data_IF_486015731860
#
_entry.id   IF_486015731860
#
_cell.length_a   1.000
_cell.length_b   1.000
_cell.length_c   1.000
_cell.angle_alpha   90.00
_cell.angle_beta   90.00
_cell.angle_gamma   90.00
#
_symmetry.space_group_name_H-M   'P 1'
#
loop_
_entity.id
_entity.type
_entity.pdbx_description
1 polymer ?
#
# COMPACT_ATOMS: atom_id res chain seq x y z
N UNK A 1 14.54 -18.78 -25.57
CA UNK A 1 13.58 -20.20 -25.10
C UNK A 1 12.15 -18.93 -25.16
N UNK A 2 11.07 -19.92 -25.52
CA UNK A 2 9.59 -19.13 -25.46
C UNK A 2 9.04 -19.55 -24.12
N UNK A 3 8.64 -19.12 -23.13
CA UNK A 3 8.37 -19.15 -21.91
C UNK A 3 6.70 -18.87 -21.99
N UNK A 4 6.02 -19.71 -22.27
CA UNK A 4 4.36 -19.77 -22.78
C UNK A 4 4.12 -19.06 -21.28
N UNK A 5 3.14 -18.18 -20.96
CA UNK A 5 1.82 -17.48 -20.03
C UNK A 5 0.65 -18.72 -20.06
N UNK A 6 0.34 -18.90 -18.64
CA UNK A 6 -1.16 -19.29 -18.31
C UNK A 6 -2.02 -18.04 -18.11
N UNK A 7 -1.96 -17.05 -17.86
CA UNK A 7 -2.87 -16.05 -17.45
C UNK A 7 -3.89 -16.18 -18.60
N UNK A 8 -4.44 -16.94 -19.55
CA UNK A 8 -5.22 -16.67 -20.56
C UNK A 8 -5.35 -15.15 -21.22
N UNK A 9 -6.35 -14.38 -20.91
CA UNK A 9 -6.43 -13.22 -21.18
C UNK A 9 -6.29 -12.04 -20.64
N UNK A 10 -5.82 -12.23 -19.61
CA UNK A 10 -5.05 -11.33 -18.61
C UNK A 10 -3.83 -10.92 -18.86
N UNK A 11 -2.96 -10.08 -18.60
CA UNK A 11 -1.99 -9.15 -19.19
C UNK A 11 -1.15 -8.98 -17.81
N UNK A 12 -0.13 -9.14 -17.76
CA UNK A 12 0.77 -9.19 -16.14
C UNK A 12 0.41 -7.97 -15.61
N UNK A 13 0.41 -6.75 -15.90
CA UNK A 13 -0.21 -5.39 -15.12
C UNK A 13 -1.33 -6.03 -14.42
N UNK A 14 -2.43 -7.26 -15.08
CA UNK A 14 -3.51 -7.25 -14.42
C UNK A 14 -3.33 -8.23 -13.35
N UNK A 15 -2.71 -9.35 -12.82
CA UNK A 15 -2.50 -9.83 -12.49
C UNK A 15 -1.54 -9.33 -11.33
N UNK A 16 -0.91 -8.47 -11.84
CA UNK A 16 0.19 -7.53 -10.47
C UNK A 16 -1.09 -6.57 -10.04
N UNK A 17 -2.03 -6.34 -10.51
CA UNK A 17 -3.23 -5.63 -9.38
C UNK A 17 -3.55 -6.46 -8.90
N UNK A 18 -4.14 -7.40 -9.48
CA UNK A 18 -5.01 -8.89 -8.10
C UNK A 18 -3.99 -9.07 -7.43
N UNK A 19 -2.32 -9.36 -7.43
CA UNK A 19 -2.02 -9.88 -6.09
C UNK A 19 -1.56 -9.02 -5.29
N UNK A 20 -1.62 -7.39 -5.91
CA UNK A 20 -1.31 -6.18 -5.13
C UNK A 20 -2.80 -6.44 -4.05
N UNK A 21 -3.74 -6.22 -4.53
CA UNK A 21 -5.18 -6.03 -3.71
C UNK A 21 -5.57 -7.76 -2.86
N UNK A 22 -4.34 -8.49 -2.90
CA UNK A 22 -4.75 -10.13 -2.00
C UNK A 22 -3.38 -9.88 -1.38
N UNK A 23 -2.05 -8.91 -1.68
CA UNK A 23 -0.94 -8.93 -0.62
C UNK A 23 -1.34 -8.11 0.68
N UNK A 24 -1.36 -8.68 1.84
CA UNK A 24 -1.28 -7.69 3.45
C UNK A 24 -0.29 -6.75 2.79
N UNK A 25 0.67 -6.16 2.57
CA UNK A 25 1.70 -5.49 2.31
C UNK A 25 1.30 -4.15 1.20
N UNK A 26 0.41 -5.01 -0.11
CA UNK A 26 -0.26 -4.01 -1.02
C UNK A 26 1.38 -4.62 -2.03
N UNK A 27 2.70 -4.90 -1.52
CA UNK A 27 3.88 -5.38 -2.23
C UNK A 27 3.92 -6.53 -3.23
N UNK A 28 4.43 -6.45 -4.46
CA UNK A 28 3.73 -7.14 -4.84
C UNK A 28 5.67 -7.04 -6.30
N UNK A 29 6.71 -8.47 -6.30
CA UNK A 29 7.31 -7.89 -6.79
C UNK A 29 7.15 -8.61 -8.51
N UNK A 30 8.03 -8.85 -9.57
CA UNK A 30 8.03 -8.82 -10.54
C UNK A 30 8.37 -10.42 -10.87
N UNK A 31 8.55 -10.79 -9.66
CA UNK A 31 8.83 -12.74 -9.33
C UNK A 31 7.51 -13.37 -9.15
N UNK A 32 6.56 -12.37 -8.11
CA UNK A 32 5.11 -13.10 -8.19
C UNK A 32 4.66 -13.16 -9.18
N UNK A 33 4.85 -11.53 -10.33
CA UNK A 33 3.85 -11.83 -11.46
C UNK A 33 4.30 -12.91 -12.09
N UNK A 34 5.23 -12.59 -12.52
CA UNK A 34 5.94 -14.20 -13.40
C UNK A 34 6.15 -15.79 -12.97
N UNK A 35 6.07 -15.78 -11.29
CA UNK A 35 5.27 -17.44 -10.86
C UNK A 35 3.71 -17.15 -11.12
N UNK A 36 2.80 -16.52 -10.68
CA UNK A 36 1.51 -16.19 -11.10
C UNK A 36 1.29 -15.92 -12.67
N UNK A 37 2.19 -15.94 -13.72
CA UNK A 37 1.36 -15.74 -14.85
C UNK A 37 2.18 -17.35 -16.08
N UNK A 38 2.98 -18.33 -15.35
CA UNK A 38 3.18 -19.29 -15.35
C UNK A 38 3.19 -20.51 -14.50
N UNK A 39 2.21 -20.54 -13.84
CA UNK A 39 1.27 -21.42 -12.87
C UNK A 39 -0.43 -21.27 -13.34
N UNK A 40 -0.55 -22.37 -13.53
CA UNK A 40 -2.52 -22.56 -13.85
C UNK A 40 -3.22 -22.37 -12.37
N UNK A 41 -4.15 -22.48 -12.26
CA UNK A 41 -5.24 -21.76 -11.37
C UNK A 41 -5.27 -23.23 -10.23
N UNK A 42 -4.63 -24.57 -10.57
CA UNK A 42 -4.51 -25.33 -9.68
C UNK A 42 -2.93 -25.43 -8.81
N UNK A 43 -2.49 -24.08 -9.04
CA UNK A 43 -1.08 -24.19 -8.63
C UNK A 43 0.06 -24.71 -9.15
N UNK A 44 -0.16 -26.07 -10.23
CA UNK A 44 0.63 -26.66 -11.36
C UNK A 44 1.32 -25.74 -12.57
N UNK A 45 2.53 -26.01 -13.02
CA UNK A 45 2.58 -25.71 -14.48
C UNK A 45 2.55 -26.16 -15.06
N UNK A 46 1.51 -25.94 -16.38
CA UNK A 46 1.13 -26.85 -17.30
C UNK A 46 2.34 -27.41 -18.18
N UNK A 47 3.25 -26.84 -18.49
CA UNK A 47 4.76 -26.44 -19.14
C UNK A 47 6.17 -27.90 -18.25
N UNK A 48 6.29 -29.04 -18.68
CA UNK A 48 6.92 -29.99 -18.29
C UNK A 48 8.52 -29.58 -17.91
N UNK A 49 8.56 -28.48 -19.22
CA UNK A 49 9.94 -28.15 -19.01
C UNK A 49 10.94 -27.18 -17.98
N UNK A 50 9.54 -25.92 -18.03
CA UNK A 50 10.18 -25.04 -16.83
C UNK A 50 9.41 -25.12 -15.73
N UNK A 51 8.35 -26.36 -14.73
CA UNK A 51 8.60 -26.89 -13.66
C UNK A 51 10.32 -26.55 -12.88
N UNK A 52 10.60 -27.05 -13.49
CA UNK A 52 12.65 -26.85 -12.74
C UNK A 52 12.23 -25.79 -12.13
N UNK A 53 12.32 -24.85 -13.17
CA UNK A 53 12.96 -23.80 -12.69
C UNK A 53 11.75 -22.85 -11.87
N UNK A 54 10.43 -23.10 -12.20
CA UNK A 54 9.79 -22.50 -11.37
C UNK A 54 9.76 -22.82 -9.88
N UNK A 55 10.01 -24.17 -9.76
CA UNK A 55 9.96 -24.55 -8.31
C UNK A 55 11.42 -24.07 -7.60
N UNK A 56 12.50 -23.84 -8.36
CA UNK A 56 13.45 -23.14 -7.95
C UNK A 56 13.81 -21.86 -7.64
N UNK A 57 12.76 -21.17 -8.48
CA UNK A 57 12.08 -19.52 -8.37
C UNK A 57 11.37 -19.73 -6.69
N UNK A 58 10.31 -20.21 -6.78
CA UNK A 58 9.78 -20.21 -5.71
C UNK A 58 10.53 -20.85 -4.57
N UNK A 59 11.20 -22.22 -4.67
CA UNK A 59 12.04 -22.16 -3.35
C UNK A 59 13.22 -20.74 -2.97
N UNK A 60 13.23 -20.21 -3.92
CA UNK A 60 14.22 -19.06 -3.77
C UNK A 60 13.54 -17.69 -2.81
N UNK A 61 12.03 -17.37 -3.69
CA UNK A 61 11.57 -16.63 -2.23
C UNK A 61 10.69 -17.17 -1.74
N UNK A 62 11.08 -18.37 -1.46
CA UNK A 62 10.68 -18.76 0.17
C UNK A 62 11.84 -18.44 1.33
N UNK A 63 12.62 -19.02 0.71
CA UNK A 63 14.08 -18.59 1.53
C UNK A 63 14.29 -17.13 2.04
N UNK A 64 14.28 -16.18 0.98
CA UNK A 64 14.11 -14.71 0.96
C UNK A 64 13.31 -13.94 -0.01
N UNK A 65 12.29 -13.30 0.31
CA UNK A 65 10.77 -12.76 0.05
C UNK A 65 11.69 -11.63 -0.79
N UNK A 66 12.64 -10.91 0.28
CA UNK A 66 13.26 -9.74 -0.45
C UNK A 66 14.35 -9.66 -1.97
N UNK A 67 14.56 -11.25 -2.14
CA UNK A 67 16.07 -11.34 -3.10
C UNK A 67 15.66 -10.37 -4.30
N UNK A 68 16.86 -9.63 -4.87
CA UNK A 68 16.83 -8.77 -5.30
C UNK A 68 15.72 -8.17 -6.13
N UNK A 69 14.94 -7.55 -5.01
CA UNK A 69 13.53 -7.06 -5.22
C UNK A 69 13.40 -5.80 -6.22
N UNK A 70 14.40 -5.09 -6.24
CA UNK A 70 15.10 -3.84 -6.69
C UNK A 70 15.90 -4.10 -7.84
N UNK A 71 16.58 -5.26 -7.85
CA UNK A 71 17.80 -5.76 -9.24
C UNK A 71 17.43 -7.08 -10.08
N UNK A 72 16.96 -6.42 -10.93
CA UNK A 72 16.43 -7.41 -12.16
C UNK A 72 17.56 -8.26 -12.75
N UNK A 73 19.25 -8.23 -12.33
CA UNK A 73 19.93 -9.35 -12.70
C UNK A 73 20.38 -9.76 -11.82
N UNK A 74 19.99 -9.97 -10.54
CA UNK A 74 20.12 -10.95 -9.26
C UNK A 74 18.88 -11.07 -8.31
N UNK A 75 17.70 -10.70 -8.97
CA UNK A 75 16.65 -11.45 -8.60
C UNK A 75 16.12 -13.00 -8.89
N UNK A 76 15.19 -14.05 -8.14
CA UNK A 76 14.96 -15.46 -8.73
C UNK A 76 14.47 -15.54 -9.97
N UNK A 77 13.99 -14.87 -10.73
CA UNK A 77 13.68 -14.97 -11.85
C UNK A 77 15.27 -14.80 -13.41
N UNK A 78 16.30 -13.94 -12.54
CA UNK A 78 17.39 -13.82 -13.58
C UNK A 78 18.22 -15.13 -13.00
N UNK A 79 18.25 -15.34 -12.01
CA UNK A 79 19.17 -16.52 -11.44
C UNK A 79 18.60 -17.72 -11.78
N UNK A 80 17.58 -18.05 -12.09
CA UNK A 80 17.29 -19.36 -12.67
C UNK A 80 17.00 -19.52 -13.89
N UNK A 81 16.79 -18.24 -14.71
CA UNK A 81 16.52 -18.40 -15.96
C UNK A 81 17.17 -17.47 -16.97
N UNK A 82 17.76 -16.96 -15.84
CA UNK A 82 18.86 -15.98 -16.70
C UNK A 82 18.03 -14.70 -17.33
N UNK A 83 19.09 -13.33 -17.46
CA UNK A 83 19.21 -11.93 -17.32
C UNK A 83 18.16 -11.31 -18.59
N UNK A 84 17.22 -10.77 -18.05
CA UNK A 84 16.38 -10.39 -19.23
C UNK A 84 17.39 -9.72 -20.44
N UNK A 85 16.69 -10.12 -21.45
CA UNK A 85 16.79 -9.73 -22.72
C UNK A 85 17.06 -8.18 -22.94
N UNK A 86 17.77 -7.40 -24.26
CA UNK A 86 17.50 -5.99 -24.26
C UNK A 86 15.79 -5.72 -24.96
N UNK A 87 15.54 -4.96 -24.03
CA UNK A 87 14.22 -4.41 -24.72
C UNK A 87 12.85 -4.87 -24.17
N UNK A 88 13.28 -6.10 -22.77
CA UNK A 88 12.14 -6.31 -22.66
C UNK A 88 12.44 -7.00 -20.98
N UNK A 89 11.32 -6.73 -20.03
CA UNK A 89 11.83 -7.28 -18.90
C UNK A 89 10.23 -8.24 -18.43
N UNK A 90 10.70 -9.26 -18.38
CA UNK A 90 9.88 -10.60 -17.64
C UNK A 90 8.89 -10.20 -16.84
N UNK A 91 7.92 -10.21 -16.37
CA UNK A 91 7.10 -10.59 -15.40
C UNK A 91 7.00 -9.06 -14.88
N UNK A 92 7.11 -7.67 -15.97
CA UNK A 92 6.33 -6.90 -15.50
C UNK A 92 5.44 -6.35 -17.05
N UNK A 93 4.50 -5.90 -16.61
CA UNK A 93 2.98 -5.72 -17.78
C UNK A 93 2.61 -4.65 -18.51
N UNK A 94 3.88 -4.19 -18.51
CA UNK A 94 4.35 -2.56 -18.89
C UNK A 94 4.84 -2.07 -20.67
N UNK A 95 5.37 -3.42 -21.01
CA UNK A 95 6.36 -3.97 -21.95
C UNK A 95 7.44 -2.87 -21.69
N UNK A 96 8.13 -2.83 -20.21
CA UNK A 96 9.19 -1.88 -19.83
C UNK A 96 10.20 -2.40 -20.31
N UNK A 97 11.54 -1.69 -20.86
CA UNK A 97 12.92 -2.12 -21.12
C UNK A 97 13.64 -1.66 -19.30
N UNK A 98 14.76 -2.49 -18.92
CA UNK A 98 15.50 -2.55 -18.14
C UNK A 98 15.79 -0.91 -17.57
N UNK A 99 16.28 -0.24 -19.33
CA UNK A 99 16.70 1.41 -18.73
C UNK A 99 15.37 2.15 -17.96
N UNK A 100 14.37 1.94 -18.92
CA UNK A 100 13.05 2.32 -18.03
C UNK A 100 12.75 2.57 -16.31
N UNK A 101 13.19 1.12 -16.31
CA UNK A 101 12.87 0.65 -14.95
C UNK A 101 13.98 1.67 -13.76
N UNK A 102 15.26 1.59 -14.24
CA UNK A 102 16.18 2.27 -13.78
C UNK A 102 16.05 3.59 -13.97
N UNK A 103 15.35 4.25 -14.92
CA UNK A 103 15.33 5.71 -15.27
C UNK A 103 14.41 6.32 -14.23
N UNK A 104 13.22 5.50 -14.28
CA UNK A 104 12.11 5.68 -13.03
C UNK A 104 12.03 5.74 -11.64
N UNK A 105 13.12 4.74 -11.39
CA UNK A 105 13.81 4.25 -10.21
C UNK A 105 13.24 5.70 -9.23
N UNK A 106 14.07 6.64 -9.37
CA UNK A 106 14.40 8.24 -8.49
C UNK A 106 12.38 8.43 -8.49
N UNK A 107 11.87 8.45 -9.63
CA UNK A 107 11.05 9.03 -9.31
C UNK A 107 9.31 8.64 -8.60
N UNK A 108 10.28 7.02 -8.54
CA UNK A 108 8.83 6.23 -7.94
C UNK A 108 9.31 6.37 -6.53
N UNK A 109 10.24 6.65 -5.99
CA UNK A 109 10.54 6.64 -4.73
C UNK A 109 10.00 8.34 -3.83
N UNK A 110 10.25 9.21 -4.72
CA UNK A 110 9.45 10.81 -4.23
C UNK A 110 8.12 10.23 -4.11
N UNK A 111 7.34 9.63 -4.72
CA UNK A 111 6.04 9.38 -4.89
C UNK A 111 6.00 8.24 -3.74
N UNK A 112 6.22 7.11 -3.80
CA UNK A 112 6.22 6.42 -2.41
C UNK A 112 6.51 7.15 -1.54
N UNK A 113 7.68 8.24 -0.80
CA UNK A 113 7.83 9.12 -0.15
C UNK A 113 6.25 10.32 0.19
N UNK A 114 6.06 10.59 -1.17
CA UNK A 114 4.98 11.26 -0.66
C UNK A 114 3.67 10.83 -0.37
N UNK A 115 3.04 9.84 -0.75
CA UNK A 115 2.48 9.50 -0.07
C UNK A 115 2.05 8.62 0.89
N UNK A 116 3.51 8.64 1.37
CA UNK A 116 3.16 8.09 3.15
C UNK A 116 3.40 9.27 3.62
N UNK A 117 4.09 10.63 3.31
CA UNK A 117 3.33 11.99 4.25
C UNK A 117 2.24 12.24 3.91
N UNK A 118 0.82 12.03 2.78
CA UNK A 118 -0.20 12.06 2.71
C UNK A 118 -0.99 11.37 3.90
N UNK A 119 -0.70 9.86 4.20
CA UNK A 119 -1.44 8.72 4.58
C UNK A 119 -1.27 9.97 5.95
N UNK A 120 -0.03 10.05 6.99
CA UNK A 120 0.38 10.35 7.96
C UNK A 120 -0.78 11.34 8.26
N UNK A 121 -0.51 12.40 7.11
CA UNK A 121 -1.58 14.15 7.14
C UNK A 121 -3.10 13.76 7.46
N UNK A 122 -3.55 12.59 6.31
CA UNK A 122 -4.95 12.04 7.13
C UNK A 122 -5.22 11.36 7.74
N UNK A 123 -4.40 10.79 8.30
CA UNK A 123 -4.68 10.23 10.14
C UNK A 123 -4.50 11.29 10.84
N UNK A 124 -4.26 12.22 11.01
CA UNK A 124 -3.47 13.40 11.79
C UNK A 124 -5.13 13.97 11.63
N UNK A 125 -5.22 14.51 10.71
CA UNK A 125 -6.47 14.96 10.58
C UNK A 125 -7.60 14.36 10.44
N UNK A 126 -7.73 13.30 10.66
CA UNK A 126 -8.99 12.77 11.38
C UNK A 126 -8.84 12.63 12.80
N UNK A 127 -7.56 12.70 13.49
CA UNK A 127 -7.47 12.74 14.76
C UNK A 127 -7.94 14.50 15.18
N UNK A 128 -7.64 15.57 14.71
CA UNK A 128 -8.16 16.42 14.87
C UNK A 128 -9.60 16.94 14.76
N UNK A 129 -9.98 16.50 13.85
CA UNK A 129 -11.60 16.14 13.68
C UNK A 129 -11.88 15.80 14.67
N UNK A 130 -11.69 14.31 15.14
CA UNK A 130 -12.46 13.53 16.34
C UNK A 130 -12.59 14.70 17.45
N UNK A 131 -11.10 15.15 17.87
CA UNK A 131 -11.88 16.26 19.24
C UNK A 131 -12.21 17.28 19.49
N UNK A 132 -12.16 17.81 18.12
CA UNK A 132 -13.02 19.17 17.84
C UNK A 132 -14.36 18.54 17.72
N UNK A 133 -14.79 17.33 17.71
CA UNK A 133 -16.20 17.10 17.77
C UNK A 133 -16.18 16.90 19.20
N UNK A 134 -15.64 16.24 19.56
CA UNK A 134 -15.64 15.78 21.57
C UNK A 134 -15.87 17.42 21.79
N UNK A 135 -14.63 18.32 22.21
CA UNK A 135 -14.85 19.37 22.20
C UNK A 135 -16.22 20.80 21.67
N UNK A 136 -16.66 20.23 20.70
CA UNK A 136 -17.68 20.72 20.52
C UNK A 136 -19.14 20.56 21.36
N UNK A 137 -19.19 19.18 21.01
CA UNK A 137 -20.48 18.13 22.17
C UNK A 137 -20.01 19.01 23.86
N UNK A 138 -18.74 18.92 24.40
CA UNK A 138 -18.31 19.27 25.86
C UNK A 138 -19.07 20.97 25.64
N UNK A 139 -18.48 21.88 24.92
CA UNK A 139 -19.06 23.35 24.78
C UNK A 139 -20.72 23.59 24.54
N UNK A 140 -21.24 22.65 24.17
CA UNK A 140 -22.64 22.96 24.00
C UNK A 140 -23.37 22.28 25.42
N UNK A 141 -22.66 21.31 26.06
CA UNK A 141 -23.07 20.89 27.57
C UNK A 141 -23.02 21.75 28.29
N UNK A 142 -21.91 22.75 28.23
CA UNK A 142 -21.58 23.93 29.12
C UNK A 142 -22.70 24.91 29.01
N UNK A 143 -23.14 25.68 28.04
CA UNK A 143 -23.99 26.30 27.31
C UNK A 143 -25.39 26.10 27.90
N UNK A 144 -25.73 24.88 28.00
CA UNK A 144 -27.04 23.94 28.46
C UNK A 144 -26.85 24.44 30.08
N UNK A 145 -25.59 23.68 30.68
CA UNK A 145 -25.89 24.29 32.18
C UNK A 145 -25.48 26.08 32.31
N UNK A 146 -24.60 26.94 31.31
CA UNK A 146 -24.92 28.17 31.96
C UNK A 146 -26.46 28.77 32.02
N UNK A 147 -27.19 28.57 30.85
CA UNK A 147 -28.62 28.66 30.84
C UNK A 147 -29.37 28.46 32.00
N UNK A 148 -29.10 27.68 32.77
CA UNK A 148 -30.06 26.92 33.99
C UNK A 148 -29.21 27.90 35.29
N UNK A 149 -28.12 28.35 34.83
CA UNK A 149 -27.67 29.04 36.71
C UNK A 149 -28.57 30.32 36.57
N UNK A 150 -29.64 30.72 37.20
CA UNK A 150 -29.68 31.75 37.45
C UNK A 150 -29.22 32.26 38.75
N UNK A 151 -28.06 33.15 38.93
CA UNK A 151 -27.80 33.94 39.99
C UNK A 151 -28.60 34.79 40.69
N UNK A 152 -28.62 33.83 42.09
CA UNK A 152 -29.81 34.47 43.20
C UNK A 152 -28.45 36.14 43.74
N UNK A 153 -28.93 37.27 42.88
CA UNK A 153 -28.48 38.40 43.37
C UNK A 153 -29.29 38.47 44.96
N UNK A 154 -28.52 38.13 46.32
CA UNK A 154 -29.18 38.86 47.38
C UNK A 154 -28.92 40.46 47.31
N UNK A 155 -29.86 41.15 46.86
CA UNK A 155 -30.22 42.56 46.78
C UNK A 155 -30.64 43.04 48.86
N UNK A 156 -29.32 43.11 49.13
CA UNK A 156 -28.99 43.71 50.67
C UNK A 156 -29.47 45.38 50.10
N UNK A 157 -30.31 45.85 50.01
CA UNK A 157 -30.22 46.71 49.96
C UNK A 157 -30.29 47.26 51.97
N UNK A 158 -29.28 48.64 51.88
CA UNK A 158 -29.27 49.12 53.08
C UNK A 158 -30.96 50.19 53.84
N UNK A 159 -31.00 49.35 54.68
CA UNK A 159 -31.88 50.18 55.28
C UNK A 159 -31.60 51.77 55.82
N UNK A 160 -32.17 52.53 55.09
CA UNK A 160 -31.89 54.19 55.99
C UNK A 160 -32.45 54.28 56.86
N UNK A 161 -32.23 54.64 58.06
CA UNK A 161 -32.67 54.64 59.44
C UNK A 161 -32.69 56.74 59.29
N UNK A 162 -33.66 56.83 59.66
CA UNK A 162 -34.48 58.26 59.67
C UNK A 162 -34.93 58.39 60.89
N UNK A 163 -34.27 59.50 61.88
CA UNK A 163 -34.29 60.15 62.69
C UNK A 163 -34.51 61.43 62.81
#
# INVERSE_FOLDING_TARGET
MKLPHTSGRLGCARIEEELINESPDGTVTRTHVFVATHTSKDGSCPFLKLRPSLDEIKRLVSLDPYLGEKDLDNDPVAKVIGRDGKGRVRGLGTGVTKTVVHASAPHIKIVEEENKKHEITDENVKLVMQRLDEETRACKILEEKLEGYAPEFENTSPQVMIS
#
